data_IF_584663494064
#
_entry.id   IF_584663494064
#
_cell.length_a   1.000
_cell.length_b   1.000
_cell.length_c   1.000
_cell.angle_alpha   90.00
_cell.angle_beta   90.00
_cell.angle_gamma   90.00
#
_symmetry.space_group_name_H-M   'P 1'
#
loop_
_entity.id
_entity.type
_entity.pdbx_description
1 polymer ?
#
# COMPACT_ATOMS: atom_id res chain seq x y z
N UNK A 1 -31.06 6.19 17.94
CA UNK A 1 -31.33 5.74 16.70
C UNK A 1 -31.97 6.89 15.08
N UNK A 2 -32.71 7.68 15.94
CA UNK A 2 -33.67 8.87 15.32
C UNK A 2 -32.36 9.82 14.87
N UNK A 3 -31.56 10.06 15.70
CA UNK A 3 -30.44 11.15 15.09
C UNK A 3 -29.48 10.70 14.16
N UNK A 4 -29.00 9.43 13.93
CA UNK A 4 -28.46 8.59 13.27
C UNK A 4 -28.74 8.80 11.88
N UNK A 5 -30.47 8.89 12.01
CA UNK A 5 -30.56 8.73 10.58
C UNK A 5 -30.77 9.95 10.07
N UNK A 6 -30.74 11.12 10.54
CA UNK A 6 -31.19 12.42 10.25
C UNK A 6 -29.92 13.04 9.86
N UNK A 7 -28.90 13.10 10.19
CA UNK A 7 -27.32 12.74 9.69
C UNK A 7 -26.68 12.40 9.02
N UNK A 8 -27.09 11.13 8.45
CA UNK A 8 -26.93 9.97 7.47
C UNK A 8 -27.83 10.68 6.02
N UNK A 9 -28.97 11.00 6.08
CA UNK A 9 -29.57 11.69 5.44
C UNK A 9 -29.63 13.05 4.31
N UNK A 10 -28.73 13.77 5.51
CA UNK A 10 -27.83 15.05 4.81
C UNK A 10 -26.90 14.75 4.45
N UNK A 11 -26.14 13.99 4.87
CA UNK A 11 -24.80 13.25 3.89
C UNK A 11 -25.21 12.67 2.79
N UNK A 12 -26.25 12.33 2.43
CA UNK A 12 -26.62 11.61 0.96
C UNK A 12 -27.48 13.30 0.31
N UNK A 13 -27.78 14.10 0.78
CA UNK A 13 -28.55 14.86 0.32
C UNK A 13 -27.48 15.81 -0.20
N UNK A 14 -26.27 16.22 0.77
CA UNK A 14 -24.99 16.97 -0.11
C UNK A 14 -24.93 16.46 -0.93
N UNK A 15 -24.23 15.09 -0.58
CA UNK A 15 -23.88 14.44 -2.00
C UNK A 15 -24.70 14.50 -3.21
N UNK A 16 -25.66 14.72 -3.10
CA UNK A 16 -26.71 14.75 -4.16
C UNK A 16 -26.69 16.13 -5.05
N UNK A 17 -26.47 17.47 -4.10
CA UNK A 17 -26.32 18.52 -4.41
C UNK A 17 -24.68 18.62 -5.11
N UNK A 18 -23.13 17.92 -4.58
CA UNK A 18 -22.01 18.41 -4.86
C UNK A 18 -21.56 17.44 -6.18
N UNK A 19 -22.33 16.15 -5.97
CA UNK A 19 -21.60 15.14 -7.03
C UNK A 19 -22.45 15.37 -8.43
N UNK A 20 -22.06 15.53 -9.96
CA UNK A 20 -22.75 15.47 -11.18
C UNK A 20 -22.84 13.73 -11.51
N UNK A 21 -22.20 13.08 -10.85
CA UNK A 21 -22.47 11.78 -11.18
C UNK A 21 -23.76 11.21 -10.64
N UNK A 22 -24.92 11.18 -10.93
CA UNK A 22 -25.54 10.57 -11.04
C UNK A 22 -25.39 8.59 -10.31
N UNK A 23 -24.65 8.14 -11.09
CA UNK A 23 -24.61 6.71 -10.35
C UNK A 23 -23.74 6.37 -9.28
N UNK A 24 -23.04 7.77 -9.67
CA UNK A 24 -21.57 7.55 -8.36
C UNK A 24 -22.64 8.30 -7.23
N UNK A 25 -23.69 8.46 -6.90
CA UNK A 25 -24.71 8.65 -6.26
C UNK A 25 -25.35 7.44 -5.81
N UNK A 26 -26.21 6.39 -6.49
CA UNK A 26 -26.97 5.30 -6.35
C UNK A 26 -25.51 4.57 -6.06
N UNK A 27 -24.44 4.29 -6.07
CA UNK A 27 -23.79 3.55 -5.45
C UNK A 27 -23.10 4.05 -4.08
N UNK A 28 -23.23 5.32 -3.89
CA UNK A 28 -23.17 6.14 -2.19
C UNK A 28 -24.19 5.30 -1.36
N UNK A 29 -25.65 5.40 -2.17
CA UNK A 29 -26.93 4.95 -0.89
C UNK A 29 -26.95 3.46 -1.16
N UNK A 30 -25.87 2.51 -2.09
CA UNK A 30 -26.35 1.45 -2.15
C UNK A 30 -25.15 1.09 -0.71
N UNK A 31 -24.05 1.27 -0.97
CA UNK A 31 -22.79 1.18 0.38
C UNK A 31 -23.52 2.17 1.76
N UNK A 32 -24.45 3.06 2.10
CA UNK A 32 -24.91 3.41 3.37
C UNK A 32 -26.28 1.73 3.57
N UNK A 33 -26.76 1.59 2.48
CA UNK A 33 -27.44 0.63 3.09
C UNK A 33 -27.43 -0.55 3.23
N UNK A 34 -25.71 -0.95 2.84
CA UNK A 34 -25.03 -2.07 3.52
C UNK A 34 -24.31 -1.43 4.41
N UNK A 35 -23.73 -0.59 4.73
CA UNK A 35 -22.68 -0.56 6.14
C UNK A 35 -22.99 -0.64 7.11
N UNK A 36 -24.33 -1.17 7.70
CA UNK A 36 -24.37 -1.40 9.10
C UNK A 36 -25.00 -3.57 8.91
N UNK A 37 -24.89 -4.07 7.98
CA UNK A 37 -25.33 -5.28 7.39
C UNK A 37 -24.22 -6.31 7.80
N UNK A 38 -23.63 -6.07 8.81
CA UNK A 38 -22.11 -7.24 9.08
C UNK A 38 -21.91 -8.30 8.10
N UNK A 39 -22.58 -8.88 7.38
CA UNK A 39 -22.61 -9.90 6.57
C UNK A 39 -21.75 -9.75 5.15
N UNK A 40 -22.06 -8.75 4.72
CA UNK A 40 -22.04 -8.35 3.53
C UNK A 40 -20.59 -7.25 3.31
N UNK A 41 -19.39 -8.38 2.50
CA UNK A 41 -18.21 -7.61 2.24
C UNK A 41 -18.72 -6.67 1.34
N UNK A 42 -18.31 -5.23 1.28
CA UNK A 42 -18.27 -4.21 0.49
C UNK A 42 -16.80 -4.04 -0.73
N UNK A 43 -16.85 -5.16 -1.21
CA UNK A 43 -15.65 -5.30 -2.33
C UNK A 43 -16.71 -5.10 -3.35
N UNK A 44 -15.23 -3.98 -4.30
CA UNK A 44 -15.31 -3.67 -5.66
C UNK A 44 -16.43 -4.67 -6.75
N UNK A 45 -16.08 -6.42 -6.46
CA UNK A 45 -17.07 -7.29 -7.06
C UNK A 45 -18.57 -7.30 -6.59
N UNK A 46 -18.38 -7.28 -5.18
CA UNK A 46 -19.76 -7.74 -4.54
C UNK A 46 -21.02 -6.46 -4.99
N UNK A 47 -20.04 -5.43 -4.88
CA UNK A 47 -20.78 -3.85 -5.22
C UNK A 47 -21.16 -3.41 -6.53
N UNK A 48 -20.60 -4.47 -7.70
CA UNK A 48 -21.00 -4.61 -9.07
C UNK A 48 -21.93 -5.58 -8.90
N UNK A 49 -22.05 -6.54 -7.98
CA UNK A 49 -23.04 -7.26 -8.28
C UNK A 49 -24.47 -6.79 -7.61
N UNK A 50 -24.32 -6.27 -6.50
CA UNK A 50 -25.24 -5.51 -6.18
C UNK A 50 -26.36 -3.98 -7.03
N UNK A 51 -25.22 -3.80 -7.94
CA UNK A 51 -25.78 -2.86 -8.78
C UNK A 51 -26.14 -3.35 -10.28
N UNK A 52 -26.23 -4.58 -10.27
CA UNK A 52 -26.99 -4.81 -11.97
C UNK A 52 -28.96 -4.75 -11.70
N UNK A 53 -29.27 -3.49 -12.54
CA UNK A 53 -30.43 -3.63 -12.69
C UNK A 53 -31.04 -3.94 -14.22
N UNK A 54 -29.97 -4.53 -14.92
CA UNK A 54 -30.24 -5.20 -16.11
C UNK A 54 -30.24 -6.49 -16.05
N UNK A 55 -30.68 -7.49 -16.56
CA UNK A 55 -30.02 -8.79 -16.81
C UNK A 55 -29.52 -9.10 -17.78
N UNK A 56 -28.74 -7.91 -19.02
CA UNK A 56 -28.79 -7.99 -20.38
C UNK A 56 -27.25 -7.20 -19.86
N UNK A 57 -27.09 -6.66 -18.88
CA UNK A 57 -26.01 -5.92 -19.03
C UNK A 57 -24.28 -6.25 -19.05
N UNK A 58 -23.81 -5.27 -20.57
CA UNK A 58 -22.39 -5.83 -20.20
C UNK A 58 -21.60 -5.67 -18.86
N UNK A 59 -20.89 -7.04 -18.45
CA UNK A 59 -20.36 -6.72 -17.12
C UNK A 59 -19.39 -5.78 -16.91
N UNK A 60 -18.48 -5.81 -18.43
CA UNK A 60 -17.21 -5.71 -18.38
C UNK A 60 -17.30 -3.41 -18.12
N UNK A 61 -18.26 -3.28 -18.99
CA UNK A 61 -18.83 -1.87 -19.13
C UNK A 61 -19.17 -1.62 -17.65
N UNK A 62 -20.02 -2.55 -17.13
CA UNK A 62 -20.88 -2.35 -15.63
C UNK A 62 -19.88 -2.13 -15.08
N UNK A 63 -18.57 -2.63 -14.68
CA UNK A 63 -17.11 -2.77 -13.68
C UNK A 63 -16.77 -1.64 -13.87
N UNK A 64 -16.38 -1.15 -15.04
CA UNK A 64 -15.78 -0.04 -15.54
C UNK A 64 -16.37 0.77 -14.75
N UNK A 65 -17.83 0.91 -15.07
CA UNK A 65 -18.70 2.02 -14.88
C UNK A 65 -18.41 2.38 -13.20
N UNK A 66 -18.32 1.15 -12.35
CA UNK A 66 -18.83 1.18 -10.96
C UNK A 66 -17.11 1.76 -9.77
N UNK A 67 -16.17 1.14 -11.19
CA UNK A 67 -14.49 1.32 -10.26
C UNK A 67 -14.58 2.98 -10.57
N UNK A 68 -15.21 3.49 -11.72
CA UNK A 68 -15.38 5.28 -11.71
C UNK A 68 -16.02 6.10 -10.47
N UNK A 69 -17.51 5.50 -10.28
CA UNK A 69 -18.06 5.71 -9.74
C UNK A 69 -17.81 5.60 -8.02
N UNK A 70 -16.64 4.77 -7.70
CA UNK A 70 -16.35 4.48 -6.30
C UNK A 70 -14.76 5.25 -6.20
N UNK A 71 -13.90 6.11 -7.67
CA UNK A 71 -12.91 6.68 -7.88
C UNK A 71 -13.64 8.13 -7.32
N UNK A 72 -14.50 8.59 -8.08
CA UNK A 72 -15.25 9.34 -7.63
C UNK A 72 -15.24 9.87 -5.91
N UNK A 73 -16.48 8.88 -5.16
CA UNK A 73 -16.63 8.64 -4.41
C UNK A 73 -15.58 8.95 -3.23
N UNK A 74 -14.24 8.10 -4.02
CA UNK A 74 -12.91 8.10 -2.75
C UNK A 74 -12.33 9.38 -2.43
N UNK A 75 -12.20 9.55 -3.71
CA UNK A 75 -11.62 11.14 -3.97
C UNK A 75 -12.04 12.55 -3.04
N UNK A 76 -13.49 12.46 -3.33
CA UNK A 76 -14.71 12.84 -2.14
C UNK A 76 -14.47 12.63 -1.03
N UNK A 77 -14.18 11.55 -0.59
CA UNK A 77 -14.16 11.38 0.65
C UNK A 77 -15.47 11.33 1.51
N UNK A 78 -16.10 10.69 0.45
CA UNK A 78 -17.53 9.92 0.71
C UNK A 78 -17.56 8.53 1.01
N UNK A 79 -16.55 8.18 0.59
CA UNK A 79 -16.07 6.43 0.77
C UNK A 79 -14.76 6.07 0.81
N UNK A 80 -14.25 5.57 1.94
CA UNK A 80 -12.80 5.03 2.27
C UNK A 80 -12.82 4.18 1.75
N UNK A 81 -11.30 3.58 1.49
CA UNK A 81 -10.92 2.47 0.62
C UNK A 81 -10.26 1.76 1.75
N UNK A 82 -10.60 0.72 1.94
CA UNK A 82 -9.13 -0.39 2.91
C UNK A 82 -9.45 -1.65 2.69
N UNK A 83 -8.12 -1.86 2.32
CA UNK A 83 -7.99 -3.05 0.95
C UNK A 83 -8.62 -3.16 0.00
N UNK A 84 -9.46 -4.58 -0.07
CA UNK A 84 -10.19 -4.56 -1.30
C UNK A 84 -11.91 -3.61 -0.65
N UNK A 85 -11.58 -3.54 0.60
CA UNK A 85 -12.89 -2.89 1.19
C UNK A 85 -13.44 -1.66 0.86
N UNK A 86 -14.36 -1.24 0.66
CA UNK A 86 -15.03 0.40 0.54
C UNK A 86 -16.46 0.52 1.18
N UNK A 87 -15.80 1.77 2.15
CA UNK A 87 -17.09 1.52 3.32
C UNK A 87 -17.69 3.46 3.36
N UNK A 88 -18.73 3.51 3.08
CA UNK A 88 -19.30 4.40 3.49
C UNK A 88 -18.99 5.54 4.61
N UNK A 89 -18.83 6.49 4.83
CA UNK A 89 -18.25 7.13 5.65
C UNK A 89 -19.33 8.61 6.01
N UNK A 90 -19.98 8.44 7.47
CA UNK A 90 -20.84 9.70 7.97
C UNK A 90 -20.17 10.98 7.94
N UNK A 91 -20.41 12.34 8.19
CA UNK A 91 -20.29 13.62 7.90
C UNK A 91 -18.87 13.83 8.99
N UNK A 92 -19.02 13.00 9.93
CA UNK A 92 -17.59 13.40 11.30
C UNK A 92 -16.96 12.18 10.70
N UNK A 93 -16.41 10.90 9.98
CA UNK A 93 -16.06 10.05 9.59
C UNK A 93 -15.16 10.66 8.45
N UNK A 94 -16.27 11.84 7.51
CA UNK A 94 -15.68 12.64 6.08
C UNK A 94 -14.57 13.38 6.90
N UNK A 95 -15.14 13.97 7.90
CA UNK A 95 -14.40 15.59 8.27
C UNK A 95 -12.64 14.83 8.50
N UNK A 96 -12.85 13.62 9.57
CA UNK A 96 -11.44 13.05 10.17
C UNK A 96 -10.72 12.71 8.80
N UNK A 97 -11.34 11.82 7.75
CA UNK A 97 -10.92 11.17 6.19
C UNK A 97 -9.94 12.22 5.61
N UNK A 98 -10.53 13.12 5.63
CA UNK A 98 -10.31 14.90 4.85
C UNK A 98 -8.88 14.89 5.36
N UNK A 99 -9.17 15.45 6.92
CA UNK A 99 -7.83 15.44 7.57
C UNK A 99 -6.49 14.73 7.68
N UNK A 100 -6.91 13.36 7.45
CA UNK A 100 -5.93 11.95 7.47
C UNK A 100 -5.22 12.53 5.74
N UNK A 101 -6.12 12.56 5.05
CA UNK A 101 -5.64 13.11 3.90
C UNK A 101 -4.74 14.32 3.63
N UNK A 102 -4.97 15.08 3.94
CA UNK A 102 -4.25 16.01 3.84
C UNK A 102 -2.93 16.10 5.60
N UNK A 103 -2.70 15.81 5.88
CA UNK A 103 -1.61 14.97 6.67
C UNK A 103 -0.06 15.27 5.86
N UNK A 104 0.46 16.40 6.47
CA UNK A 104 2.00 16.10 5.72
C UNK A 104 2.71 14.89 6.22
N UNK A 105 3.07 14.41 5.07
CA UNK A 105 4.16 13.37 5.69
C UNK A 105 5.62 13.72 4.73
N UNK A 106 7.19 13.41 5.24
CA UNK A 106 7.84 13.71 4.99
C UNK A 106 8.30 12.10 3.87
N UNK A 107 9.71 12.21 2.71
CA UNK A 107 9.63 10.99 2.15
C UNK A 107 10.62 10.20 3.24
N UNK A 108 11.45 10.59 4.23
CA UNK A 108 11.88 9.91 5.29
C UNK A 108 11.20 9.00 5.74
N UNK A 109 9.82 9.35 6.32
CA UNK A 109 8.76 8.68 7.10
C UNK A 109 8.22 7.51 6.14
N UNK A 110 7.99 7.51 4.68
CA UNK A 110 8.07 6.69 3.74
C UNK A 110 9.52 5.96 3.62
N UNK A 111 10.24 5.94 3.38
CA UNK A 111 11.75 5.19 3.28
C UNK A 111 11.91 4.05 4.82
N UNK A 112 11.71 5.08 5.45
CA UNK A 112 11.93 4.14 7.22
C UNK A 112 10.65 2.98 7.11
N UNK A 113 9.22 3.45 6.81
CA UNK A 113 8.47 2.30 6.75
C UNK A 113 8.87 1.35 5.84
N UNK A 114 9.47 1.69 4.76
CA UNK A 114 9.23 0.53 3.63
C UNK A 114 10.58 0.00 4.07
N UNK A 115 11.61 0.17 4.79
CA UNK A 115 12.68 -0.11 5.49
C UNK A 115 12.44 -1.47 6.57
N UNK A 116 11.27 -0.65 6.91
CA UNK A 116 10.56 -1.53 8.41
C UNK A 116 9.96 -2.95 7.69
N UNK A 117 9.02 -2.70 7.01
CA UNK A 117 8.51 -3.86 5.66
C UNK A 117 9.63 -5.04 4.94
N UNK A 118 10.53 -4.31 4.40
CA UNK A 118 11.22 -5.17 2.97
C UNK A 118 12.24 -5.62 4.18
N UNK A 119 13.10 -5.05 5.01
CA UNK A 119 14.00 -5.53 5.57
C UNK A 119 14.06 -6.35 7.20
N UNK A 120 13.51 -5.56 8.20
CA UNK A 120 12.86 -6.36 9.41
C UNK A 120 11.59 -6.99 9.12
N UNK A 121 10.36 -6.70 8.43
CA UNK A 121 9.48 -7.96 8.69
C UNK A 121 9.45 -9.05 7.77
N UNK A 122 10.54 -8.90 6.36
CA UNK A 122 10.40 -9.56 5.45
C UNK A 122 11.38 -10.59 5.41
N UNK A 123 12.98 -10.01 4.81
CA UNK A 123 14.29 -10.41 4.61
C UNK A 123 14.59 -10.91 6.63
N UNK A 124 14.55 -9.90 7.38
CA UNK A 124 14.67 -10.62 8.79
C UNK A 124 16.49 -10.86 9.39
N UNK A 125 16.84 -10.78 7.76
CA UNK A 125 18.58 -11.18 8.49
C UNK A 125 19.35 -10.00 8.37
N UNK A 126 20.45 -9.86 8.75
CA UNK A 126 21.65 -8.95 8.55
C UNK A 126 22.46 -9.35 8.00
N UNK A 127 22.38 -10.76 7.76
CA UNK A 127 23.96 -11.52 7.52
C UNK A 127 23.38 -12.60 7.02
N UNK A 128 23.67 -12.88 5.64
CA UNK A 128 22.92 -14.40 4.63
C UNK A 128 24.41 -15.69 4.56
N UNK A 129 23.93 -16.63 5.30
CA UNK A 129 24.98 -17.56 4.75
C UNK A 129 25.00 -18.11 3.17
N UNK A 130 26.36 -18.06 2.65
CA UNK A 130 26.76 -18.54 1.48
C UNK A 130 26.88 -20.14 1.97
N UNK A 131 26.22 -20.64 0.92
CA UNK A 131 26.03 -22.09 1.06
C UNK A 131 27.19 -23.05 0.80
N UNK A 132 28.07 -22.18 -0.49
CA UNK A 132 29.43 -22.94 -1.00
C UNK A 132 30.80 -23.59 0.42
N UNK A 133 31.10 -22.20 0.99
CA UNK A 133 31.82 -21.88 1.55
C UNK A 133 31.62 -22.02 3.48
N UNK A 134 29.87 -21.69 3.31
CA UNK A 134 29.59 -21.92 4.52
C UNK A 134 29.46 -20.50 5.68
N UNK A 135 30.43 -19.61 5.22
CA UNK A 135 30.39 -18.31 5.80
C UNK A 135 29.07 -17.34 5.79
N UNK A 136 29.02 -16.64 6.90
CA UNK A 136 27.66 -15.96 7.16
C UNK A 136 28.77 -14.28 6.48
N UNK A 137 28.02 -14.03 5.20
CA UNK A 137 28.24 -12.58 4.65
C UNK A 137 27.10 -11.23 5.26
N UNK A 138 27.47 -9.96 6.22
CA UNK A 138 26.84 -9.02 6.15
C UNK A 138 26.73 -8.47 4.75
N UNK A 139 25.70 -7.50 4.92
CA UNK A 139 25.67 -6.53 4.02
C UNK A 139 24.68 -5.07 4.36
N UNK A 140 24.61 -4.06 3.67
CA UNK A 140 23.98 -2.83 3.68
C UNK A 140 23.18 -2.63 3.10
N UNK A 141 21.99 -2.55 3.57
CA UNK A 141 20.40 -2.08 3.56
C UNK A 141 20.23 -1.20 2.44
N UNK A 142 19.72 -0.89 0.97
CA UNK A 142 19.61 0.64 0.79
C UNK A 142 17.75 0.17 0.09
N UNK A 143 16.93 1.18 0.17
CA UNK A 143 16.11 1.33 -0.78
C UNK A 143 16.27 2.79 -1.53
N UNK A 144 15.62 2.87 -2.17
CA UNK A 144 15.97 3.94 -3.13
C UNK A 144 16.95 4.96 -3.03
N UNK A 145 18.19 4.69 -3.10
CA UNK A 145 19.26 5.44 -2.71
C UNK A 145 19.32 6.02 -1.38
N UNK A 146 18.86 5.40 -0.69
CA UNK A 146 18.97 5.69 0.68
C UNK A 146 19.45 4.41 1.88
N UNK A 147 20.68 4.39 2.42
CA UNK A 147 21.13 3.32 3.08
C UNK A 147 20.69 3.45 4.73
N UNK A 148 20.90 2.43 5.01
CA UNK A 148 20.23 1.53 6.47
C UNK A 148 21.69 1.08 7.26
N UNK A 149 21.75 1.89 8.24
CA UNK A 149 22.77 1.54 9.25
C UNK A 149 24.08 1.63 8.85
N UNK A 150 25.25 0.78 9.04
CA UNK A 150 26.87 0.84 8.76
C UNK A 150 26.69 0.36 7.42
N UNK A 151 27.70 0.90 6.61
CA UNK A 151 28.25 0.59 5.10
C UNK A 151 28.98 -1.13 5.28
N UNK A 152 28.53 -1.83 4.31
CA UNK A 152 29.52 -2.92 4.71
C UNK A 152 30.09 -3.06 3.04
N UNK A 153 30.63 -4.19 2.85
CA UNK A 153 31.16 -4.46 1.27
C UNK A 153 30.30 -5.04 0.60
N UNK A 154 29.46 -5.81 0.30
CA UNK A 154 28.00 -6.01 -0.03
C UNK A 154 26.94 -5.31 0.28
N UNK A 155 26.07 -4.82 -0.41
CA UNK A 155 24.94 -4.10 -0.67
C UNK A 155 23.97 -5.49 -1.20
N UNK A 156 22.55 -4.62 -0.38
CA UNK A 156 20.77 -5.11 -1.30
C UNK A 156 20.61 -3.64 -1.40
N UNK A 157 20.08 -3.13 -2.62
CA UNK A 157 19.32 -2.48 -2.83
C UNK A 157 17.96 -2.34 -3.37
N UNK A 158 16.52 -2.38 -2.79
CA UNK A 158 15.36 -2.40 -3.01
C UNK A 158 14.98 -0.91 -3.96
N UNK A 159 14.26 -1.38 -4.61
CA UNK A 159 13.71 -0.14 -5.89
C UNK A 159 12.47 -0.13 -5.73
N UNK A 160 11.76 1.04 -5.58
CA UNK A 160 10.54 0.80 -5.63
C UNK A 160 10.33 1.75 -6.34
N UNK A 161 8.82 2.16 -6.58
CA UNK A 161 8.45 2.61 -7.86
C UNK A 161 7.99 4.44 -7.31
N UNK A 162 8.47 4.38 -5.76
CA UNK A 162 9.19 5.71 -5.78
C UNK A 162 10.42 6.31 -5.96
N UNK A 163 11.53 5.70 -6.62
CA UNK A 163 12.53 5.70 -7.27
C UNK A 163 12.07 6.72 -8.45
N UNK A 164 13.00 7.69 -8.40
CA UNK A 164 13.10 8.94 -9.68
C UNK A 164 13.19 8.24 -11.33
N UNK A 165 14.04 7.56 -11.22
CA UNK A 165 14.85 6.31 -12.18
C UNK A 165 13.77 4.90 -12.03
N UNK A 166 13.13 5.05 -11.47
CA UNK A 166 12.31 3.58 -12.01
C UNK A 166 12.00 2.55 -12.59
N UNK A 167 11.31 3.61 -13.99
CA UNK A 167 11.17 3.20 -15.43
C UNK A 167 12.88 2.93 -15.96
N UNK A 168 14.00 3.59 -15.52
CA UNK A 168 14.88 3.42 -16.61
C UNK A 168 15.88 2.47 -16.30
N UNK A 169 15.53 0.72 -16.62
CA UNK A 169 15.90 -0.23 -16.55
C UNK A 169 17.36 0.19 -17.12
N UNK A 170 17.88 -0.07 -17.93
CA UNK A 170 19.22 0.79 -18.00
C UNK A 170 20.56 1.39 -17.49
N UNK A 171 19.52 2.42 -16.93
CA UNK A 171 20.27 3.23 -15.83
C UNK A 171 20.67 2.30 -14.63
N UNK A 172 19.35 1.83 -13.73
CA UNK A 172 19.44 0.60 -12.91
C UNK A 172 20.82 0.19 -13.20
N UNK A 173 20.53 -0.86 -14.00
CA UNK A 173 21.34 -2.04 -14.62
C UNK A 173 22.56 -1.34 -14.96
N UNK A 174 23.24 -0.33 -15.26
CA UNK A 174 24.68 0.45 -15.28
C UNK A 174 24.98 0.85 -13.65
N UNK A 175 24.59 1.42 -13.28
CA UNK A 175 24.65 1.27 -11.85
C UNK A 175 25.53 0.51 -10.80
N UNK A 176 24.80 -1.40 -11.42
CA UNK A 176 25.46 -2.18 -10.99
C UNK A 176 26.68 -3.18 -11.32
N UNK A 177 27.29 -2.21 -12.48
CA UNK A 177 28.91 -2.73 -13.18
C UNK A 177 29.94 -2.10 -12.71
N UNK A 178 30.65 -3.35 -11.89
CA UNK A 178 31.74 -3.23 -10.78
C UNK A 178 31.45 -3.14 -9.42
N UNK A 179 30.23 -3.10 -9.35
CA UNK A 179 29.87 -2.63 -8.03
C UNK A 179 29.70 -4.02 -7.46
N UNK A 180 30.25 -4.30 -5.58
CA UNK A 180 29.88 -5.26 -4.74
C UNK A 180 28.05 -5.29 -4.22
N UNK A 181 27.30 -4.48 -5.06
CA UNK A 181 25.91 -4.71 -4.74
C UNK A 181 24.95 -5.15 -5.93
N UNK A 182 23.63 -5.92 -5.28
CA UNK A 182 22.86 -6.04 -6.19
C UNK A 182 21.52 -5.13 -6.19
N UNK A 183 21.08 -4.84 -6.84
CA UNK A 183 19.74 -4.09 -6.90
C UNK A 183 18.50 -5.16 -7.52
N UNK A 184 16.96 -5.21 -6.39
CA UNK A 184 16.10 -5.70 -6.56
C UNK A 184 14.91 -4.78 -6.85
N UNK A 185 14.75 -4.70 -8.24
CA UNK A 185 13.34 -4.07 -8.46
C UNK A 185 12.29 -4.64 -8.63
N UNK A 186 11.39 -3.99 -7.81
CA UNK A 186 9.72 -3.97 -7.18
C UNK A 186 8.90 -4.20 -8.10
N UNK A 187 8.17 -5.13 -8.55
CA UNK A 187 7.33 -5.43 -9.47
C UNK A 187 6.30 -3.79 -9.41
N UNK A 188 5.90 -3.07 -9.50
CA UNK A 188 4.68 -1.49 -10.23
C UNK A 188 3.71 -2.67 -8.95
N UNK A 189 3.15 -1.09 -8.19
CA UNK A 189 2.24 -1.59 -7.33
C UNK A 189 0.93 -0.36 -7.05
N UNK A 190 0.32 0.53 -7.87
CA UNK A 190 0.29 1.91 -7.47
C UNK A 190 -0.82 1.80 -6.63
N UNK A 191 -1.47 0.52 -5.80
CA UNK A 191 -2.13 0.65 -4.48
C UNK A 191 -0.78 0.50 -3.31
N UNK A 192 0.04 -0.01 -3.18
CA UNK A 192 0.99 -0.54 -2.51
C UNK A 192 1.66 0.83 -1.92
N UNK A 193 2.01 1.90 -2.59
CA UNK A 193 2.89 2.88 -2.17
C UNK A 193 1.29 4.16 -2.10
N UNK A 194 0.18 4.20 -2.52
CA UNK A 194 -1.13 4.72 -1.83
C UNK A 194 -1.40 4.30 -0.19
N UNK A 195 -0.93 2.71 -0.10
CA UNK A 195 -1.23 2.20 1.22
C UNK A 195 -0.29 2.78 1.97
N UNK A 196 1.03 2.60 1.55
CA UNK A 196 2.27 3.03 2.55
C UNK A 196 2.01 4.49 2.90
N UNK A 197 1.75 5.34 2.17
CA UNK A 197 1.80 7.20 2.23
C UNK A 197 0.26 7.13 3.49
N UNK A 198 -0.68 6.40 3.02
CA UNK A 198 -2.06 6.48 4.04
C UNK A 198 -1.83 5.64 5.75
N UNK A 199 -1.10 4.90 5.93
CA UNK A 199 -0.69 4.27 6.54
C UNK A 199 -0.05 5.10 7.58
N UNK A 200 0.96 5.99 6.76
CA UNK A 200 1.79 6.95 8.01
C UNK A 200 1.18 7.77 8.18
N UNK A 201 0.53 8.72 6.98
CA UNK A 201 -0.82 9.59 7.48
C UNK A 201 -1.88 9.45 8.37
N UNK A 202 -2.93 8.29 8.47
CA UNK A 202 -2.88 7.65 9.81
C UNK A 202 -2.74 7.79 11.05
N UNK A 203 -1.26 7.13 11.04
CA UNK A 203 -0.59 7.24 12.53
C UNK A 203 -0.19 8.20 12.87
N UNK A 204 0.82 9.53 12.30
CA UNK A 204 0.62 10.21 12.02
C UNK A 204 -0.62 11.48 12.72
N UNK A 205 -1.59 11.07 12.18
CA UNK A 205 -2.99 12.05 12.45
C UNK A 205 -3.48 11.51 13.61
N UNK A 206 -3.45 10.24 14.12
CA UNK A 206 -3.54 9.32 15.48
C UNK A 206 -2.74 9.79 16.38
N UNK A 207 -1.62 10.06 16.22
CA UNK A 207 -0.80 10.46 17.32
C UNK A 207 -0.87 12.14 17.49
N UNK A 208 -1.25 13.36 16.65
CA UNK A 208 -1.68 14.38 16.90
C UNK A 208 -2.18 14.84 17.63
N UNK A 209 -4.09 13.78 17.51
CA UNK A 209 -5.04 13.95 18.39
C UNK A 209 -5.59 12.74 19.03
N UNK A 210 -4.74 12.22 19.46
CA UNK A 210 -4.67 11.51 21.08
C UNK A 210 -4.37 12.78 22.01
N UNK A 211 -5.30 12.98 22.49
CA UNK A 211 -5.43 14.25 23.80
C UNK A 211 -6.91 14.01 24.59
N UNK A 212 -6.90 14.67 25.88
CA UNK A 212 -7.91 14.83 26.87
C UNK A 212 -9.15 15.59 26.09
N UNK A 213 -8.56 16.11 25.16
CA UNK A 213 -9.47 17.45 24.55
C UNK A 213 -10.35 17.01 23.49
N UNK A 214 -10.14 15.78 23.28
CA UNK A 214 -10.92 14.63 21.91
C UNK A 214 -12.23 14.74 22.18
N UNK A 215 -13.15 15.02 21.02
CA UNK A 215 -14.71 14.63 21.43
C UNK A 215 -14.34 13.13 21.08
N UNK A 216 -15.80 12.67 22.43
CA UNK A 216 -15.99 11.30 22.31
C UNK A 216 -16.08 10.53 20.69
N UNK A 217 -16.59 11.28 19.85
CA UNK A 217 -17.09 11.18 18.75
C UNK A 217 -15.69 10.59 17.68
N UNK A 218 -15.19 11.69 17.43
CA UNK A 218 -13.73 12.01 17.10
C UNK A 218 -12.60 10.74 17.91
N UNK A 219 -13.00 10.32 19.06
CA UNK A 219 -11.56 9.09 19.56
C UNK A 219 -12.22 8.39 19.40
N UNK A 220 -13.77 8.00 18.88
CA UNK A 220 -14.01 6.43 18.62
C UNK A 220 -13.78 6.26 17.07
N UNK A 221 -13.99 7.50 16.33
CA UNK A 221 -13.34 7.26 15.04
C UNK A 221 -11.62 6.95 14.51
N UNK A 222 -11.37 7.46 15.84
CA UNK A 222 -9.83 7.57 15.62
C UNK A 222 -9.47 5.98 16.57
N UNK A 223 -10.05 5.48 17.41
CA UNK A 223 -9.70 4.11 17.60
C UNK A 223 -10.41 2.95 16.10
N UNK A 224 -11.07 3.23 15.62
CA UNK A 224 -11.34 2.55 14.48
C UNK A 224 -10.47 2.49 13.48
N UNK A 225 -10.03 3.84 13.13
CA UNK A 225 -8.56 4.49 12.47
C UNK A 225 -7.49 3.32 12.70
N UNK A 226 -7.45 2.92 13.69
CA UNK A 226 -5.75 2.56 14.53
C UNK A 226 -5.99 1.07 14.16
N UNK A 227 -7.67 0.52 14.18
CA UNK A 227 -7.40 -0.66 13.82
C UNK A 227 -7.60 -1.02 12.22
N UNK A 228 -7.90 -0.46 11.49
CA UNK A 228 -7.83 -0.09 10.12
C UNK A 228 -6.18 -0.44 9.92
N UNK A 229 -5.29 0.85 10.61
CA UNK A 229 -4.34 1.05 9.89
C UNK A 229 -3.43 -0.44 10.60
N UNK A 230 -3.54 -1.12 11.65
CA UNK A 230 -3.25 -2.39 11.57
C UNK A 230 -3.39 -3.28 10.81
N UNK A 231 -4.43 -3.44 10.23
CA UNK A 231 -4.83 -4.59 9.05
C UNK A 231 -4.06 -4.14 7.78
N UNK A 232 -3.90 -2.53 7.60
CA UNK A 232 -3.36 -2.47 6.58
C UNK A 232 -2.20 -2.18 6.34
N UNK A 233 -0.97 -2.52 7.61
CA UNK A 233 0.02 -2.91 7.83
C UNK A 233 0.47 -4.29 7.60
N UNK A 234 -0.54 -5.36 7.67
CA UNK A 234 -0.51 -6.37 7.75
C UNK A 234 -0.57 -6.44 6.10
N UNK A 235 -1.83 -6.07 5.71
CA UNK A 235 -1.74 -5.92 4.08
C UNK A 235 -0.65 -5.94 2.88
N UNK A 236 0.34 -4.54 3.81
CA UNK A 236 1.45 -3.86 2.84
C UNK A 236 2.71 -4.88 2.91
N UNK A 237 2.45 -5.95 4.05
CA UNK A 237 3.74 -6.66 4.34
C UNK A 237 3.48 -7.56 3.47
N UNK A 238 2.25 -8.12 3.30
CA UNK A 238 1.87 -9.18 2.09
C UNK A 238 2.34 -8.42 0.38
N UNK A 239 1.59 -7.68 0.39
CA UNK A 239 2.07 -6.81 -0.95
C UNK A 239 3.56 -6.61 -1.23
N UNK A 240 4.09 -6.54 0.14
CA UNK A 240 5.23 -6.33 -0.55
C UNK A 240 6.16 -7.83 -0.95
N UNK A 241 6.12 -8.11 0.18
CA UNK A 241 6.95 -10.01 -0.08
C UNK A 241 6.11 -10.46 -1.57
N UNK A 242 4.96 -10.27 -2.15
CA UNK A 242 4.62 -10.69 -3.44
C UNK A 242 5.30 -9.88 -4.39
N UNK A 243 5.76 -8.74 -4.13
CA UNK A 243 6.02 -7.93 -5.07
C UNK A 243 7.72 -8.35 -4.94
N UNK A 244 8.56 -8.29 -4.02
CA UNK A 244 10.19 -8.79 -4.04
C UNK A 244 10.29 -9.90 -4.55
N UNK A 245 9.14 -10.99 -4.54
CA UNK A 245 9.48 -12.22 -4.78
C UNK A 245 9.21 -12.11 -6.47
N UNK A 246 8.56 -11.20 -7.13
CA UNK A 246 8.04 -10.86 -8.74
C UNK A 246 9.30 -9.88 -9.27
N UNK A 247 10.12 -9.55 -8.36
CA UNK A 247 11.02 -8.45 -8.69
C UNK A 247 12.29 -8.49 -9.95
N UNK A 248 12.39 -8.04 -10.30
CA UNK A 248 13.62 -8.29 -11.45
C UNK A 248 15.23 -8.25 -10.51
N UNK A 249 15.78 -8.68 -10.74
CA UNK A 249 17.59 -8.64 -10.13
C UNK A 249 18.03 -8.34 -10.95
N UNK A 250 19.13 -6.90 -10.52
CA UNK A 250 20.32 -6.70 -11.24
C UNK A 250 21.52 -6.63 -10.37
N UNK A 251 22.48 -7.36 -11.31
CA UNK A 251 24.04 -7.68 -10.52
C UNK A 251 25.15 -7.27 -11.45
N UNK A 252 25.85 -7.22 -11.20
CA UNK A 252 27.46 -6.58 -12.18
C UNK A 252 26.94 -6.05 -13.59
N UNK A 253 26.13 -5.56 -13.91
CA UNK A 253 25.74 -4.50 -14.97
C UNK A 253 24.96 -5.74 -15.80
N UNK A 254 24.49 -6.63 -15.63
CA UNK A 254 23.41 -7.91 -16.14
C UNK A 254 21.93 -8.12 -15.23
N UNK A 255 21.26 -8.60 -16.10
CA UNK A 255 19.74 -8.72 -15.36
C UNK A 255 19.90 -10.24 -15.51
N UNK A 256 19.64 -10.44 -13.91
CA UNK A 256 19.88 -12.14 -13.27
C UNK A 256 18.56 -12.74 -13.52
N UNK A 257 18.19 -13.50 -14.40
CA UNK A 257 17.53 -14.72 -15.03
C UNK A 257 17.31 -15.33 -13.48
N UNK A 258 15.96 -14.71 -13.17
CA UNK A 258 15.78 -15.74 -11.54
C UNK A 258 13.82 -16.05 -12.42
N UNK A 259 13.47 -17.51 -11.32
CA UNK A 259 12.46 -17.87 -10.80
C UNK A 259 11.43 -16.89 -10.45
N UNK A 260 10.43 -15.85 -10.45
CA UNK A 260 9.49 -15.67 -9.53
C UNK A 260 9.19 -16.70 -8.27
N UNK A 261 8.99 -16.20 -6.95
CA UNK A 261 8.80 -16.99 -5.56
C UNK A 261 7.83 -16.38 -5.41
N UNK A 262 7.24 -16.90 -4.42
CA UNK A 262 5.80 -17.02 -3.76
C UNK A 262 6.69 -16.37 -2.20
N UNK A 263 8.00 -16.55 -1.78
CA UNK A 263 8.54 -15.75 -0.66
C UNK A 263 9.57 -14.37 -1.70
N UNK A 264 9.55 -13.22 -1.15
CA UNK A 264 10.73 -12.00 -0.86
C UNK A 264 11.51 -12.77 -0.85
N UNK A 265 11.66 -13.20 0.90
CA UNK A 265 13.07 -13.66 1.68
C UNK A 265 13.66 -14.42 1.31
N UNK A 266 12.93 -15.93 0.04
CA UNK A 266 13.41 -16.96 -0.77
C UNK A 266 14.75 -16.12 -1.83
N UNK A 267 13.71 -15.07 -2.58
CA UNK A 267 14.10 -14.12 -3.83
C UNK A 267 15.47 -13.91 -3.46
N UNK A 268 15.77 -13.16 -2.36
CA UNK A 268 16.90 -12.02 -2.21
C UNK A 268 17.61 -13.02 -1.63
N UNK A 269 17.55 -14.29 -0.43
CA UNK A 269 18.91 -15.06 -0.07
C UNK A 269 19.37 -15.58 -1.89
N UNK A 270 18.43 -16.22 -2.80
CA UNK A 270 18.89 -17.11 -3.80
C UNK A 270 19.98 -16.01 -4.67
N UNK A 271 19.64 -14.50 -4.82
CA UNK A 271 20.08 -13.66 -5.32
C UNK A 271 21.56 -13.01 -4.69
N UNK A 272 21.25 -12.85 -3.71
CA UNK A 272 22.32 -12.73 -2.39
C UNK A 272 23.38 -14.12 -3.16
N UNK A 273 23.26 -15.24 -2.92
CA UNK A 273 23.97 -16.01 -3.61
C UNK A 273 24.80 -15.92 -4.64
N UNK A 274 24.28 -15.36 -5.38
CA UNK A 274 25.31 -15.04 -6.78
C UNK A 274 25.55 -13.68 -6.52
N UNK A 275 25.27 -12.77 -6.23
CA UNK A 275 26.57 -11.52 -5.88
C UNK A 275 27.69 -12.21 -4.63
N UNK A 276 27.51 -12.90 -4.02
CA UNK A 276 28.56 -13.40 -3.19
C UNK A 276 29.62 -14.34 -4.23
N UNK A 277 29.23 -15.07 -4.92
CA UNK A 277 30.19 -15.56 -6.37
C UNK A 277 30.56 -14.71 -6.95
N UNK A 278 30.23 -13.58 -7.28
CA UNK A 278 30.76 -12.84 -8.19
C UNK A 278 31.66 -11.58 -7.51
N UNK A 279 31.40 -11.48 -6.37
CA UNK A 279 32.34 -10.99 -5.51
C UNK A 279 33.22 -11.18 -5.29
N UNK A 280 33.10 -12.61 -4.35
CA UNK A 280 34.46 -13.51 -4.06
C UNK A 280 34.44 -14.81 -4.83
N UNK A 281 35.35 -14.57 -6.07
CA UNK A 281 35.01 -15.89 -6.96
C UNK A 281 36.14 -17.02 -6.63
#
# INVERSE_FOLDING_TARGET
RNELRGEIQQSIILAEKQLDDRFAIKVLKALFLVKYFGNFKTTKRNISVLMIDDINVDLKAHETKIDTALTILENQSYVQRNGDIFEFLTDDEKDVEEEIKNTDIDEQAITQLLKEILFDEIIRDNKIKYLENKQDYDFTSKIDGSFFGREKELEIEIITDNYQDYENEAFIQSQTMGSTGMKLVLASNATFMRDVRMYIKTAKYEMQNRGSGTRPQVARILQEKSMQNVTRKKNLILMANKALGESKVYLNGGKLEMTTSNDGKTKVINAFQKLVAVVYP
#
